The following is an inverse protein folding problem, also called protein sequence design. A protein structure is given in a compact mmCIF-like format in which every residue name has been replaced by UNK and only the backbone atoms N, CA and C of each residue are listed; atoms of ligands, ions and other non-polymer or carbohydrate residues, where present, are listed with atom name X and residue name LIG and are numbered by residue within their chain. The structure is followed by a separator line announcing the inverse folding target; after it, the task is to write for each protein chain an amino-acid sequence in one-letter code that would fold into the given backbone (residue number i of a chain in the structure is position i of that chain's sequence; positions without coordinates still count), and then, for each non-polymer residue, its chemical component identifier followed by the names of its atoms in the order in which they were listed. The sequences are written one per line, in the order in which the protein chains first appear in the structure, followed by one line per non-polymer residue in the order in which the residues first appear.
data_IF_180629149522
#
_entry.id   IF_180629149522
#
_cell.length_a   1.000
_cell.length_b   1.000
_cell.length_c   1.000
_cell.angle_alpha   90.00
_cell.angle_beta   90.00
_cell.angle_gamma   90.00
#
_symmetry.space_group_name_H-M   'P 1'
#
loop_
_entity.id
_entity.type
_entity.pdbx_description
1 polymer ?
#
# COMPACT_ATOMS: atom_id res chain seq x y z
N UNK A 1 -7.31 -53.25 -4.70
CA UNK A 1 -7.46 -52.27 -3.72
C UNK A 1 -6.17 -51.26 -3.50
N UNK A 2 -6.93 -50.26 -3.42
CA UNK A 2 -6.56 -49.09 -3.71
C UNK A 2 -5.24 -48.79 -2.77
N UNK A 3 -4.07 -47.33 -3.45
CA UNK A 3 -4.11 -46.56 -2.53
C UNK A 3 -2.76 -45.29 -3.21
N UNK A 4 -3.97 -44.66 -4.11
CA UNK A 4 -3.17 -43.62 -4.46
C UNK A 4 -2.97 -42.87 -3.39
N UNK A 5 -1.20 -42.77 -3.33
CA UNK A 5 -1.02 -41.03 -2.38
C UNK A 5 -0.16 -39.86 -3.69
N UNK A 6 -1.71 -38.94 -3.19
CA UNK A 6 -0.97 -37.47 -4.25
C UNK A 6 0.16 -37.00 -3.16
N UNK A 7 1.27 -36.82 -3.73
CA UNK A 7 2.24 -35.98 -3.58
C UNK A 7 1.94 -34.66 -3.64
N UNK A 8 2.02 -34.38 -2.66
CA UNK A 8 1.35 -32.83 -1.49
C UNK A 8 2.52 -31.85 -2.63
N UNK A 9 1.72 -30.90 -3.17
CA UNK A 9 2.42 -29.38 -3.41
C UNK A 9 2.56 -28.70 -2.43
N UNK A 10 3.39 -29.16 -1.80
CA UNK A 10 3.98 -28.13 -0.86
C UNK A 10 4.63 -26.81 -1.92
N UNK A 11 4.27 -25.63 -1.78
CA UNK A 11 4.95 -24.23 -2.67
C UNK A 11 6.49 -24.27 -1.67
N UNK A 12 7.10 -23.58 -2.19
CA UNK A 12 8.66 -23.75 -1.14
C UNK A 12 8.18 -22.45 -0.43
N UNK A 13 8.29 -22.65 0.83
CA UNK A 13 8.89 -21.77 2.02
C UNK A 13 10.12 -21.21 1.94
N UNK A 14 10.33 -19.78 1.04
CA UNK A 14 11.88 -19.60 0.33
C UNK A 14 12.42 -18.97 2.24
N UNK A 15 13.09 -19.38 3.07
CA UNK A 15 14.14 -19.11 3.79
C UNK A 15 14.58 -17.08 4.32
N UNK A 16 14.27 -17.04 5.52
CA UNK A 16 15.23 -16.19 5.74
C UNK A 16 15.12 -14.62 5.80
N UNK A 17 14.79 -13.47 6.27
CA UNK A 17 15.50 -11.96 7.02
C UNK A 17 14.29 -11.31 7.43
N UNK A 18 14.79 -11.71 8.94
CA UNK A 18 14.08 -10.95 10.15
C UNK A 18 12.51 -10.63 9.40
N UNK A 19 11.46 -11.33 9.95
CA UNK A 19 10.24 -10.90 10.71
C UNK A 19 9.86 -10.91 9.29
N UNK A 20 9.52 -11.04 7.55
CA UNK A 20 8.69 -10.47 6.88
C UNK A 20 7.77 -10.90 6.77
N UNK A 21 6.40 -10.56 7.37
CA UNK A 21 4.98 -11.00 6.98
C UNK A 21 4.39 -10.89 5.60
N UNK A 22 3.80 -12.00 5.38
CA UNK A 22 3.20 -12.16 3.91
C UNK A 22 2.17 -11.63 3.81
N UNK A 23 2.55 -10.73 3.24
CA UNK A 23 1.28 -9.68 2.90
C UNK A 23 0.63 -10.05 0.95
N UNK A 24 -0.12 -9.66 1.39
CA UNK A 24 -1.70 -9.60 -0.29
C UNK A 24 -0.69 -8.82 -1.20
N UNK A 25 -1.16 -9.74 -2.50
CA UNK A 25 -0.82 -9.05 -3.55
C UNK A 25 -0.58 -7.75 -3.67
N UNK A 26 -1.40 -6.64 -3.56
CA UNK A 26 -1.37 -5.36 -3.38
C UNK A 26 -0.34 -4.23 -2.02
N UNK A 27 -0.19 -5.43 -1.10
CA UNK A 27 0.58 -4.92 -0.03
C UNK A 27 2.40 -4.97 -0.49
N UNK A 28 2.98 -3.85 0.45
CA UNK A 28 4.11 -3.85 0.86
C UNK A 28 4.24 -4.35 2.54
N UNK A 29 5.23 -5.15 2.22
CA UNK A 29 5.81 -5.88 3.73
C UNK A 29 7.02 -4.95 4.63
N UNK A 30 6.67 -4.44 6.10
CA UNK A 30 8.04 -4.09 6.42
C UNK A 30 7.43 -3.90 7.82
N UNK A 31 8.12 -3.90 9.08
CA UNK A 31 8.81 -4.40 10.48
C UNK A 31 7.52 -5.36 10.72
N UNK A 32 7.42 -6.34 9.53
CA UNK A 32 6.21 -7.31 10.37
C UNK A 32 5.00 -6.65 10.07
N UNK A 33 4.79 -5.45 9.32
CA UNK A 33 3.41 -4.92 9.49
C UNK A 33 3.08 -5.07 7.83
N UNK A 34 1.65 -4.69 6.77
CA UNK A 34 1.55 -5.17 5.93
C UNK A 34 0.73 -3.35 5.14
N UNK A 35 1.15 -3.23 4.32
CA UNK A 35 0.95 -1.54 4.19
C UNK A 35 0.50 -1.71 2.43
N UNK A 36 -0.80 -0.88 2.20
CA UNK A 36 -0.68 -0.85 1.04
C UNK A 36 -1.46 0.91 0.90
N UNK A 37 -2.10 1.24 -0.28
CA UNK A 37 -2.32 2.43 -1.12
C UNK A 37 -3.82 1.87 -1.53
N UNK A 38 -5.18 3.29 -0.79
CA UNK A 38 -6.82 2.60 -1.67
C UNK A 38 -6.65 4.16 -1.33
N UNK A 39 -8.14 4.32 -2.61
CA UNK A 39 -9.06 5.39 -2.75
C UNK A 39 -10.18 5.65 -1.82
N UNK A 40 -9.65 5.34 -0.57
CA UNK A 40 -10.86 4.83 0.28
C UNK A 40 -11.36 6.11 1.36
N UNK A 41 -10.70 7.32 1.07
CA UNK A 41 -11.50 8.61 1.87
C UNK A 41 -10.52 8.64 2.96
N UNK A 42 -9.89 7.76 3.95
CA UNK A 42 -9.20 7.86 5.03
C UNK A 42 -9.82 6.49 5.99
N UNK A 43 -10.81 5.96 5.14
CA UNK A 43 -11.05 4.45 5.93
C UNK A 43 -9.95 3.27 5.15
N UNK A 44 -9.74 2.17 6.32
CA UNK A 44 -8.62 1.31 6.07
C UNK A 44 -9.95 -0.07 6.26
N UNK A 45 -9.31 -1.17 5.40
CA UNK A 45 -9.92 -2.00 5.64
C UNK A 45 -9.62 -2.57 7.51
N UNK A 46 -10.31 -4.09 7.41
CA UNK A 46 -10.45 -4.28 8.93
C UNK A 46 -9.36 -5.04 9.10
N UNK A 47 -8.81 -4.43 10.26
CA UNK A 47 -7.78 -4.81 11.04
C UNK A 47 -6.40 -3.98 10.24
N UNK A 48 -6.89 -2.91 10.00
CA UNK A 48 -5.46 -1.61 8.97
C UNK A 48 -6.23 -0.37 9.55
N UNK A 49 -5.34 0.40 9.93
CA UNK A 49 -5.38 1.56 10.47
C UNK A 49 -4.43 2.66 9.19
N UNK A 50 -4.63 4.56 9.64
CA UNK A 50 -4.07 5.08 8.44
C UNK A 50 -2.68 4.90 9.20
N UNK A 51 -1.71 4.90 8.59
CA UNK A 51 -0.16 4.54 8.77
C UNK A 51 0.46 5.71 8.78
N UNK A 52 1.47 5.98 9.35
CA UNK A 52 2.18 7.28 9.89
C UNK A 52 2.97 7.56 8.08
N UNK A 53 3.32 8.91 8.07
CA UNK A 53 4.16 9.17 7.03
C UNK A 53 5.16 8.95 7.39
N UNK A 54 6.26 8.67 8.05
CA UNK A 54 7.36 7.77 8.85
C UNK A 54 7.51 6.61 7.91
N UNK A 55 6.48 5.81 8.11
CA UNK A 55 6.50 4.42 7.33
C UNK A 55 6.20 4.58 6.07
N UNK A 56 5.74 5.39 5.78
CA UNK A 56 5.65 6.00 4.26
C UNK A 56 6.93 6.37 3.29
N UNK A 57 7.65 7.08 4.26
CA UNK A 57 8.78 7.29 4.01
C UNK A 57 9.68 6.32 3.22
N UNK A 58 9.95 5.22 4.25
CA UNK A 58 10.72 3.86 4.28
C UNK A 58 10.30 3.39 3.28
N UNK A 59 9.95 3.36 2.67
CA UNK A 59 8.72 1.86 1.72
C UNK A 59 8.04 2.88 0.67
N UNK A 60 7.94 4.20 0.30
CA UNK A 60 7.41 4.77 -0.97
C UNK A 60 7.84 3.72 -2.23
N UNK A 61 8.80 3.75 -2.44
CA UNK A 61 9.66 2.99 -3.24
C UNK A 61 9.18 1.56 -4.10
N UNK A 62 8.69 1.23 -2.41
CA UNK A 62 8.02 -0.86 -2.93
C UNK A 62 6.87 -0.49 -3.36
N UNK A 63 5.98 0.74 -3.65
CA UNK A 63 4.82 0.32 -3.96
C UNK A 63 4.59 0.38 -5.46
N UNK A 64 6.02 0.77 -6.32
CA UNK A 64 6.18 0.12 -7.43
C UNK A 64 5.65 -1.32 -7.87
N UNK A 65 4.92 -0.92 -8.66
CA UNK A 65 4.59 -2.43 -9.53
C UNK A 65 3.05 -2.88 -8.72
N UNK A 66 2.41 -2.44 -7.32
CA UNK A 66 1.40 -2.59 -6.72
C UNK A 66 0.35 -1.85 -7.99
N UNK A 67 -0.67 -2.24 -7.10
CA UNK A 67 -1.86 -1.15 -7.38
C UNK A 67 -2.97 -0.99 -6.04
N UNK A 68 -3.62 0.18 -6.26
CA UNK A 68 -4.61 -0.02 -5.41
C UNK A 68 -5.30 -1.12 -4.72
N UNK A 69 -5.53 -1.29 -3.61
CA UNK A 69 -6.12 -2.63 -2.93
C UNK A 69 -7.74 -2.72 -3.41
N UNK A 70 -8.77 -1.61 -3.25
CA UNK A 70 -9.65 -1.71 -3.72
C UNK A 70 -10.54 -0.66 -4.62
N UNK A 71 -10.19 0.38 -4.29
CA UNK A 71 -10.61 1.73 -4.85
C UNK A 71 -9.89 2.39 -5.47
N UNK A 72 -9.37 2.88 -6.68
CA UNK A 72 -8.77 4.05 -7.25
C UNK A 72 -8.87 5.08 -6.65
N UNK A 73 -8.30 5.87 -6.46
CA UNK A 73 -7.92 7.42 -5.79
C UNK A 73 -8.85 8.43 -6.87
N UNK A 74 -9.34 9.55 -6.11
CA UNK A 74 -9.36 10.75 -6.92
C UNK A 74 -8.62 11.21 -6.48
N UNK A 75 -8.01 11.48 -6.01
CA UNK A 75 -6.86 12.72 -5.61
C UNK A 75 -5.00 12.12 -5.45
N UNK A 76 -4.44 12.77 -5.60
CA UNK A 76 -3.17 12.21 -5.98
C UNK A 76 -2.36 12.80 -4.06
N UNK A 77 -2.37 13.16 -3.68
CA UNK A 77 -2.01 13.39 -2.09
C UNK A 77 -2.05 12.15 -1.32
N UNK A 78 -1.66 11.45 -0.67
CA UNK A 78 -1.35 10.67 0.44
C UNK A 78 -1.97 10.43 1.62
N UNK A 79 -3.08 10.64 2.29
CA UNK A 79 -3.15 10.88 3.18
C UNK A 79 -3.23 9.63 3.95
N UNK A 80 -1.96 10.45 5.37
CA UNK A 80 -1.11 9.37 6.36
C UNK A 80 -2.20 10.13 8.02
N UNK A 81 -1.48 9.10 9.12
CA UNK A 81 -2.05 9.47 10.06
C UNK A 81 -1.36 10.85 10.71
N UNK A 82 -0.68 11.17 9.81
CA UNK A 82 0.46 13.21 10.22
C UNK A 82 -1.31 13.61 9.82
N UNK A 83 -0.65 14.95 10.47
CA UNK A 83 -1.88 16.58 10.19
C UNK A 83 -1.63 17.11 9.11
N UNK A 84 -0.81 16.76 8.38
CA UNK A 84 -0.56 16.86 6.50
C UNK A 84 -0.41 15.97 5.84
N UNK A 85 -1.07 16.26 4.47
CA UNK A 85 -0.57 15.36 3.34
C UNK A 85 0.59 15.69 2.64
N UNK A 86 1.87 15.09 2.84
CA UNK A 86 3.30 16.13 2.36
C UNK A 86 3.90 14.91 1.16
N UNK A 87 2.94 13.63 0.91
CA UNK A 87 3.58 12.49 0.26
C UNK A 87 2.08 12.73 -0.92
N UNK A 88 2.61 12.50 -2.08
CA UNK A 88 1.67 11.88 -3.43
C UNK A 88 2.52 11.29 -4.52
N UNK A 89 1.35 10.55 -5.22
CA UNK A 89 1.58 9.95 -6.10
C UNK A 89 1.97 11.24 -7.36
N UNK A 90 2.90 10.63 -8.59
CA UNK A 90 3.66 11.34 -9.48
C UNK A 90 1.85 11.54 -10.07
N UNK A 91 1.72 12.87 -10.86
CA UNK A 91 0.67 12.80 -11.57
C UNK A 91 0.17 12.21 -13.03
N UNK A 92 1.26 11.43 -13.27
CA UNK A 92 0.99 10.84 -14.81
C UNK A 92 0.42 9.69 -14.34
N UNK A 93 0.39 8.90 -13.23
CA UNK A 93 0.33 7.78 -12.95
C UNK A 93 -0.76 7.86 -11.42
N UNK A 94 -1.25 9.30 -10.67
CA UNK A 94 -2.10 9.36 -9.84
C UNK A 94 -3.89 8.80 -10.95
N UNK A 95 -4.43 8.19 -10.22
CA UNK A 95 -6.03 8.39 -10.34
C UNK A 95 -6.29 7.43 -11.56
N UNK A 96 -5.31 6.83 -11.40
CA UNK A 96 -5.13 5.76 -12.76
C UNK A 96 -5.53 3.96 -12.70
N UNK A 97 -6.21 3.63 -13.36
CA UNK A 97 -6.37 2.09 -13.56
C UNK A 97 -4.86 1.71 -13.49
N UNK A 98 -4.20 0.58 -13.13
CA UNK A 98 -3.67 -0.15 -12.84
C UNK A 98 -2.30 -0.57 -12.18
N UNK A 99 -1.15 -0.98 -12.88
CA UNK A 99 -0.28 -0.87 -11.57
C UNK A 99 0.61 0.01 -11.56
N UNK A 100 1.26 0.80 -10.11
CA UNK A 100 1.95 2.13 -9.93
C UNK A 100 3.55 2.15 -10.68
N UNK A 101 3.54 3.05 -11.87
CA UNK A 101 5.14 2.80 -12.63
C UNK A 101 6.34 3.35 -11.46
N UNK A 102 5.65 4.15 -10.29
CA UNK A 102 6.67 4.61 -9.43
C UNK A 102 5.64 4.47 -7.74
N UNK A 103 6.23 4.58 -7.04
CA UNK A 103 5.24 4.46 -5.63
C UNK A 103 5.37 6.29 -5.33
N UNK A 104 4.78 6.58 -3.98
CA UNK A 104 4.22 8.06 -3.34
C UNK A 104 5.95 8.47 -3.29
N UNK A 105 5.88 9.97 -3.70
CA UNK A 105 7.04 10.65 -3.68
C UNK A 105 6.73 12.25 -3.16
N UNK A 106 7.86 12.54 -2.04
CA UNK A 106 7.59 13.90 -0.94
C UNK A 106 7.00 14.60 -2.13
N UNK A 107 6.59 15.48 -1.89
CA UNK A 107 5.77 16.86 -2.70
C UNK A 107 5.13 16.45 -3.88
N UNK A 108 4.98 15.33 -4.09
CA UNK A 108 4.48 14.90 -5.23
C UNK A 108 3.04 15.25 -5.58
N UNK A 109 2.77 15.71 -7.00
CA UNK A 109 1.47 16.33 -7.54
C UNK A 109 1.34 17.70 -6.70
N UNK A 110 1.77 18.26 -5.99
CA UNK A 110 2.01 19.42 -5.47
C UNK A 110 1.72 19.27 -4.00
N UNK A 111 1.60 18.12 -3.04
CA UNK A 111 1.31 18.02 -2.17
C UNK A 111 2.45 18.08 -0.94
N UNK A 112 2.55 19.34 -0.47
CA UNK A 112 3.11 20.09 0.22
C UNK A 112 2.28 20.91 1.48
N UNK A 113 2.38 20.00 2.42
CA UNK A 113 0.81 20.55 3.12
C UNK A 113 -0.14 20.87 2.99
N UNK A 114 -0.61 19.88 2.02
CA UNK A 114 -2.06 19.64 1.61
C UNK A 114 -2.75 18.96 3.00
N UNK A 115 -4.33 19.09 2.83
CA UNK A 115 -5.16 18.86 3.34
C UNK A 115 -6.77 18.83 3.22
N UNK A 116 -6.47 18.17 1.62
CA UNK A 116 -7.42 18.07 0.65
C UNK A 116 -8.13 16.66 1.08
N UNK A 117 -9.43 16.19 1.68
CA UNK A 117 -9.79 15.06 2.00
C UNK A 117 -11.33 14.83 1.16
N UNK A 118 -10.76 14.49 0.27
CA UNK A 118 -12.00 13.92 -1.35
C UNK A 118 -12.80 12.75 -0.58
N UNK A 119 -13.55 12.33 -1.00
CA UNK A 119 -14.58 10.85 -0.49
C UNK A 119 -13.85 10.09 -1.21
N UNK A 120 -12.96 9.57 -2.12
CA UNK A 120 -11.83 9.09 -2.60
C UNK A 120 -10.75 9.06 -2.66
N UNK A 121 -9.99 9.82 -1.54
CA UNK A 121 -8.76 10.37 -1.11
C UNK A 121 -8.08 9.10 -1.11
N UNK A 122 -6.73 9.36 -1.55
CA UNK A 122 -5.31 7.79 -1.23
C UNK A 122 -5.11 8.05 -0.34
N UNK A 123 -5.45 6.95 0.42
CA UNK A 123 -5.38 6.57 1.43
C UNK A 123 -4.19 5.89 2.05
N UNK A 124 -2.74 6.19 2.93
CA UNK A 124 -2.04 4.69 3.14
C UNK A 124 -2.29 4.22 4.96
N UNK A 125 -2.78 3.12 4.59
CA UNK A 125 -2.97 2.03 5.37
C UNK A 125 -2.18 0.92 5.88
N UNK A 126 -1.80 0.79 7.09
CA UNK A 126 -0.97 -0.04 7.35
C UNK A 126 -1.51 -1.43 8.65
N UNK A 127 -1.45 -2.46 8.76
CA UNK A 127 -2.04 -3.53 9.61
C UNK A 127 -1.50 -3.60 10.76
N UNK A 128 -2.44 -3.31 11.79
CA UNK A 128 -2.55 -3.16 13.31
C UNK A 128 -1.85 -4.62 13.68
#
# INVERSE_FOLDING_TARGET
IAFWCALSNASPLNVNSEGNKTCAKYEVSHSNHCYYLDGSGGHCASGYKRASEAVLKTIATHFKGKTYKSKVSDNCCVWTSNAYENWGMPQTSCNAVGTFPSGPVLGGSLCTQAQEHFPAQLTFCGST
#
